data_IF_655531904794
#
_entry.id   IF_655531904794
#
_cell.length_a   1.000
_cell.length_b   1.000
_cell.length_c   1.000
_cell.angle_alpha   90.00
_cell.angle_beta   90.00
_cell.angle_gamma   90.00
#
_symmetry.space_group_name_H-M   'P 1'
#
loop_
_entity.id
_entity.type
_entity.pdbx_description
1 polymer ?
#
# COMPACT_ATOMS: atom_id res chain seq x y z
N UNK A 1 11.84 -30.00 -1.96
CA UNK A 1 10.88 -29.58 -1.65
C UNK A 1 9.25 -29.91 -2.33
N UNK A 2 7.92 -30.26 -1.67
CA UNK A 2 6.86 -30.41 -2.63
C UNK A 2 6.52 -28.99 -3.41
N UNK A 3 6.14 -28.83 -4.40
CA UNK A 3 5.60 -27.94 -4.60
C UNK A 3 4.33 -27.92 -5.06
N UNK A 4 3.64 -27.31 -4.24
CA UNK A 4 2.49 -26.70 -4.61
C UNK A 4 2.19 -26.58 -5.54
N UNK A 5 0.95 -26.99 -6.54
CA UNK A 5 0.71 -26.57 -8.45
C UNK A 5 -0.07 -25.18 -8.11
N UNK A 6 0.89 -24.25 -8.58
CA UNK A 6 -0.06 -22.83 -8.69
C UNK A 6 -1.25 -22.65 -9.86
N UNK A 7 -2.18 -22.70 -9.45
CA UNK A 7 -3.25 -22.36 -9.98
C UNK A 7 -3.30 -21.17 -11.41
N UNK A 8 -2.58 -22.25 -12.35
CA UNK A 8 -2.53 -21.28 -13.49
C UNK A 8 -3.52 -21.09 -14.24
N UNK A 9 -4.83 -20.67 -13.92
CA UNK A 9 -6.23 -20.50 -15.03
C UNK A 9 -6.84 -19.45 -14.49
N UNK A 10 -6.33 -18.15 -13.62
CA UNK A 10 -7.07 -17.60 -13.01
C UNK A 10 -6.97 -15.90 -13.65
N UNK A 11 -7.07 -15.44 -14.66
CA UNK A 11 -7.95 -14.33 -15.30
C UNK A 11 -8.58 -13.46 -13.85
N UNK A 12 -9.02 -14.17 -12.79
CA UNK A 12 -9.80 -13.55 -12.22
C UNK A 12 -9.04 -12.91 -11.33
N UNK A 13 -9.25 -11.56 -10.82
CA UNK A 13 -8.89 -10.35 -10.12
C UNK A 13 -9.09 -11.59 -8.58
N UNK A 14 -8.27 -11.28 -7.65
CA UNK A 14 -8.82 -11.93 -6.74
C UNK A 14 -8.58 -10.85 -5.19
N UNK A 15 -9.96 -11.46 -4.70
CA UNK A 15 -10.10 -10.07 -3.91
C UNK A 15 -10.92 -8.88 -4.22
N UNK A 16 -11.81 -7.95 -3.34
CA UNK A 16 -11.93 -6.81 -4.03
C UNK A 16 -11.73 -5.95 -4.04
N UNK A 17 -12.03 -4.79 -5.23
CA UNK A 17 -10.93 -4.52 -5.48
C UNK A 17 -12.08 -2.59 -5.56
N UNK A 18 -11.58 -1.72 -4.98
CA UNK A 18 -12.58 -0.17 -5.03
C UNK A 18 -11.60 0.95 -4.92
N UNK A 19 -12.64 1.67 -5.63
CA UNK A 19 -12.02 3.20 -6.03
C UNK A 19 -11.15 3.55 -4.71
N UNK A 20 -10.32 4.78 -4.94
CA UNK A 20 -9.75 5.23 -3.74
C UNK A 20 -10.74 6.14 -2.82
N UNK A 21 -10.24 5.94 -1.54
CA UNK A 21 -10.68 7.14 -0.04
C UNK A 21 -10.06 7.85 0.40
N UNK A 22 -10.39 9.36 -0.21
CA UNK A 22 -9.72 10.58 0.93
C UNK A 22 -8.20 10.53 0.17
N UNK A 23 -8.00 9.61 -1.40
CA UNK A 23 -6.62 9.30 -1.75
C UNK A 23 -5.68 7.95 -1.34
N UNK A 24 -6.44 7.27 -0.63
CA UNK A 24 -5.93 5.78 0.29
C UNK A 24 -7.23 4.60 -0.29
N UNK A 25 -6.30 3.72 -0.41
CA UNK A 25 -7.13 2.57 -0.66
C UNK A 25 -8.07 2.15 0.40
N UNK A 26 -9.22 1.83 -0.13
CA UNK A 26 -10.30 1.44 0.92
C UNK A 26 -9.83 0.38 1.88
N UNK A 27 -10.56 0.16 2.49
CA UNK A 27 -10.43 -0.69 3.51
C UNK A 27 -11.24 -2.25 3.14
N UNK A 28 -12.28 -2.23 2.69
CA UNK A 28 -12.95 -3.51 2.19
C UNK A 28 -13.48 -4.31 3.10
N UNK A 29 -14.35 -4.90 2.72
CA UNK A 29 -14.65 -6.18 3.06
C UNK A 29 -14.14 -7.28 3.47
N UNK A 30 -13.32 -8.04 2.29
CA UNK A 30 -12.77 -8.98 1.88
C UNK A 30 -14.14 -10.21 1.65
N UNK A 31 -13.83 -11.27 1.27
CA UNK A 31 -14.03 -12.27 1.04
C UNK A 31 -15.58 -12.57 2.37
N UNK A 32 -16.60 -12.94 2.20
CA UNK A 32 -17.68 -13.62 2.64
C UNK A 32 -17.11 -14.58 3.61
N UNK A 33 -16.83 -14.26 5.23
CA UNK A 33 -16.13 -14.92 6.45
C UNK A 33 -14.56 -14.57 6.77
N UNK A 34 -14.30 -13.75 5.53
CA UNK A 34 -12.81 -13.22 6.56
C UNK A 34 -13.26 -12.31 7.06
N UNK A 35 -11.98 -12.25 8.38
CA UNK A 35 -11.92 -11.46 9.31
C UNK A 35 -11.08 -10.45 9.31
N UNK A 36 -11.21 -9.36 8.89
CA UNK A 36 -10.05 -8.41 8.44
C UNK A 36 -9.29 -7.93 10.09
N UNK A 37 -7.58 -8.14 10.18
CA UNK A 37 -7.16 -7.65 10.79
C UNK A 37 -7.30 -6.41 11.72
N UNK A 38 -7.29 -5.51 10.61
CA UNK A 38 -6.71 -3.86 10.78
C UNK A 38 -8.45 -3.76 11.46
N UNK A 39 -7.97 -2.94 12.53
CA UNK A 39 -8.59 -1.64 13.05
C UNK A 39 -9.80 -0.63 12.11
N UNK A 40 -11.28 -1.39 11.58
CA UNK A 40 -11.65 -0.18 10.89
C UNK A 40 -12.59 1.27 11.12
N UNK A 41 -11.77 1.45 12.60
CA UNK A 41 -11.92 2.88 13.11
C UNK A 41 -10.49 3.57 13.39
N UNK A 42 -9.33 3.05 13.25
CA UNK A 42 -8.07 3.26 13.00
C UNK A 42 -7.58 3.14 11.64
N UNK A 43 -7.47 3.90 10.51
CA UNK A 43 -7.50 3.36 9.64
C UNK A 43 -6.74 4.76 8.47
N UNK A 44 -5.70 5.07 7.11
CA UNK A 44 -5.56 5.90 6.55
C UNK A 44 -6.53 6.98 6.17
N UNK A 45 -7.74 6.37 6.05
CA UNK A 45 -8.79 7.23 5.83
C UNK A 45 -8.97 8.22 7.28
N UNK A 46 -9.16 7.48 8.18
CA UNK A 46 -9.65 8.46 9.64
C UNK A 46 -8.31 8.98 9.71
N UNK A 47 -6.70 8.69 9.65
CA UNK A 47 -5.88 9.45 9.97
C UNK A 47 -5.66 10.85 8.94
N UNK A 48 -5.93 10.85 7.74
CA UNK A 48 -6.15 11.84 6.60
C UNK A 48 -7.46 12.31 6.93
N UNK A 49 -8.25 12.23 7.82
CA UNK A 49 -9.55 13.21 7.96
C UNK A 49 -9.16 14.27 9.38
N UNK A 50 -8.17 13.26 10.23
CA UNK A 50 -7.48 13.60 11.30
C UNK A 50 -6.75 14.52 10.80
N UNK A 51 -5.88 14.57 10.03
CA UNK A 51 -4.76 15.35 9.18
C UNK A 51 -5.66 16.60 8.76
N UNK A 52 -6.57 16.11 7.94
CA UNK A 52 -7.03 17.66 7.47
C UNK A 52 -7.51 18.71 8.31
N UNK A 53 -8.22 17.97 10.17
CA UNK A 53 -8.90 18.87 11.13
C UNK A 53 -7.85 19.69 12.04
N UNK A 54 -6.70 18.65 11.93
CA UNK A 54 -5.42 19.18 13.03
C UNK A 54 -4.43 20.21 12.35
N UNK A 55 -4.00 19.77 11.22
CA UNK A 55 -2.90 20.31 10.54
C UNK A 55 -3.79 21.26 9.60
N UNK A 56 -3.83 22.77 9.51
CA UNK A 56 -4.21 23.64 8.83
C UNK A 56 -3.39 23.77 7.41
N UNK A 57 -1.86 23.67 7.18
CA UNK A 57 -1.29 23.73 5.81
C UNK A 57 -1.36 22.09 5.51
N UNK A 58 -1.73 21.03 5.69
CA UNK A 58 -1.42 19.55 5.45
C UNK A 58 -3.33 19.60 4.27
N UNK A 59 -4.46 19.76 5.41
CA UNK A 59 -5.55 20.25 4.58
C UNK A 59 -5.56 20.94 3.50
N UNK A 60 -4.82 22.49 3.98
CA UNK A 60 -4.90 23.80 2.75
C UNK A 60 -3.37 23.11 1.04
N UNK A 61 -2.85 21.91 1.36
CA UNK A 61 -1.99 21.25 0.47
C UNK A 61 -3.12 20.47 -0.44
N UNK A 62 -3.97 19.55 0.46
CA UNK A 62 -4.68 18.69 -0.47
C UNK A 62 -5.86 19.55 -1.26
N UNK A 63 -6.32 20.73 -0.72
CA UNK A 63 -7.18 21.63 -1.33
C UNK A 63 -6.30 22.27 -2.69
N UNK A 64 -5.23 22.72 -2.30
CA UNK A 64 -4.81 22.86 -3.80
C UNK A 64 -4.44 22.05 -4.70
N UNK A 65 -4.15 20.40 -4.37
CA UNK A 65 -3.56 20.09 -5.24
C UNK A 65 -5.41 19.67 -6.29
N UNK A 66 -6.58 19.12 -5.27
CA UNK A 66 -8.09 18.84 -6.11
C UNK A 66 -8.48 20.05 -6.59
N UNK A 67 -7.56 21.32 -6.07
CA UNK A 67 -8.74 22.64 -7.39
C UNK A 67 -7.35 22.52 -8.53
N UNK A 68 -5.96 22.14 -8.15
CA UNK A 68 -4.89 22.04 -10.11
C UNK A 68 -5.86 21.16 -10.72
N UNK A 69 -6.37 19.58 -9.69
CA UNK A 69 -7.14 18.81 -11.11
C UNK A 69 -7.73 19.01 -11.55
N UNK A 70 -8.78 19.77 -10.89
CA UNK A 70 -10.20 20.35 -11.53
C UNK A 70 -10.20 21.18 -12.75
N UNK A 71 -9.21 22.01 -12.94
CA UNK A 71 -8.96 22.92 -14.03
C UNK A 71 -9.53 22.50 -15.45
N UNK A 72 -9.81 23.62 -16.16
CA UNK A 72 -9.98 23.03 -17.43
C UNK A 72 -8.88 22.69 -18.54
N UNK A 73 -7.41 22.81 -18.05
CA UNK A 73 -6.58 21.95 -19.04
C UNK A 73 -5.49 21.66 -18.27
N UNK A 74 -5.61 20.97 -16.88
CA UNK A 74 -5.43 19.73 -16.11
C UNK A 74 -5.24 18.81 -17.26
N UNK A 75 -4.32 18.09 -17.69
CA UNK A 75 -3.86 16.67 -18.34
C UNK A 75 -3.70 15.37 -17.85
N UNK A 76 -3.21 15.81 -16.60
CA UNK A 76 -2.76 14.66 -15.72
C UNK A 76 -3.43 15.08 -14.58
N UNK A 77 -3.52 13.51 -13.27
CA UNK A 77 -4.32 13.42 -12.48
C UNK A 77 -3.48 14.12 -10.95
N UNK A 78 -3.66 15.19 -10.54
CA UNK A 78 -3.03 16.03 -10.03
C UNK A 78 -2.96 16.12 -8.50
N UNK A 79 -3.92 15.02 -8.18
CA UNK A 79 -4.68 14.47 -6.92
C UNK A 79 -3.85 13.84 -6.52
N UNK A 80 -3.24 14.35 -4.90
CA UNK A 80 -2.43 13.80 -3.45
C UNK A 80 -3.13 12.90 -3.41
N UNK A 81 -2.18 11.47 -2.81
CA UNK A 81 -2.67 10.03 -2.83
C UNK A 81 -1.65 9.75 -1.97
N UNK A 82 -1.80 8.42 -1.11
CA UNK A 82 -0.73 7.97 -0.29
C UNK A 82 -0.17 7.10 -1.41
N UNK A 83 1.05 7.33 -1.31
CA UNK A 83 2.40 6.70 -2.17
C UNK A 83 3.32 5.67 -1.59
N UNK A 84 2.91 5.75 -0.01
CA UNK A 84 3.65 4.87 0.61
C UNK A 84 2.83 4.84 2.51
N UNK A 85 2.93 3.35 2.77
CA UNK A 85 2.67 3.80 4.47
C UNK A 85 2.94 2.43 5.12
N UNK A 86 2.82 2.46 6.11
CA UNK A 86 2.88 1.31 6.94
C UNK A 86 2.57 1.24 8.20
N UNK A 87 1.71 0.32 8.88
CA UNK A 87 1.31 0.04 10.00
C UNK A 87 1.19 -1.21 10.76
N UNK A 88 1.49 -1.07 12.54
CA UNK A 88 1.97 -1.40 13.03
C UNK A 88 0.83 -1.67 14.21
N UNK A 89 0.50 -2.31 14.55
CA UNK A 89 -0.50 -3.18 16.07
C UNK A 89 0.35 -2.53 17.74
N UNK A 90 1.49 -2.66 17.77
CA UNK A 90 2.69 -2.42 18.54
C UNK A 90 2.62 -0.93 19.33
N UNK A 91 2.35 -1.07 20.48
CA UNK A 91 2.70 -0.06 21.14
C UNK A 91 1.32 0.95 21.00
N UNK A 92 0.17 0.01 20.89
CA UNK A 92 -1.38 0.64 20.63
C UNK A 92 -1.71 1.16 19.27
N UNK A 93 -1.05 0.88 18.30
CA UNK A 93 -1.29 1.00 16.80
C UNK A 93 -0.43 2.68 16.06
N UNK A 94 0.04 2.40 15.62
CA UNK A 94 0.65 3.43 14.34
C UNK A 94 0.39 3.56 13.07
N UNK A 95 -0.17 4.66 12.43
CA UNK A 95 0.08 4.65 11.33
C UNK A 95 1.67 5.27 10.75
N UNK A 96 2.19 5.22 9.98
CA UNK A 96 3.24 6.44 9.42
C UNK A 96 2.95 6.52 7.71
N UNK A 97 2.35 7.16 7.12
CA UNK A 97 2.09 7.81 5.65
C UNK A 97 2.79 8.51 4.94
N UNK A 98 3.14 8.31 3.71
CA UNK A 98 3.50 9.99 2.83
C UNK A 98 2.54 9.99 1.97
N UNK A 99 1.74 11.40 1.62
CA UNK A 99 1.23 11.95 0.90
C UNK A 99 1.52 12.74 -0.32
N UNK A 100 1.50 12.72 -1.78
CA UNK A 100 1.89 13.31 -2.56
C UNK A 100 1.37 13.54 -3.88
N UNK A 101 1.14 14.12 -5.12
CA UNK A 101 0.78 14.06 -6.33
C UNK A 101 1.92 13.70 -7.35
N UNK A 102 1.29 13.68 -8.46
CA UNK A 102 2.36 13.21 -9.34
C UNK A 102 2.82 14.98 -10.66
N UNK A 103 4.15 15.25 -10.61
CA UNK A 103 4.54 16.03 -11.43
C UNK A 103 5.15 15.65 -12.00
N UNK A 104 4.74 15.59 -13.76
CA UNK A 104 5.84 15.55 -14.79
C UNK A 104 6.99 16.46 -15.08
N UNK A 105 7.09 16.77 -14.49
CA UNK A 105 7.96 18.46 -14.86
C UNK A 105 9.08 18.15 -13.63
N UNK A 106 8.79 17.36 -12.20
CA UNK A 106 9.65 17.31 -11.01
C UNK A 106 10.28 16.18 -11.30
N UNK A 107 11.64 15.87 -10.80
CA UNK A 107 11.93 14.14 -10.35
C UNK A 107 11.63 14.20 -9.07
N UNK A 108 11.44 15.27 -8.07
CA UNK A 108 11.45 15.29 -6.57
C UNK A 108 10.59 16.27 -6.42
N UNK A 109 8.99 16.30 -5.33
CA UNK A 109 8.13 17.35 -5.17
C UNK A 109 8.29 17.31 -3.95
N UNK A 110 7.60 18.15 -3.03
CA UNK A 110 6.93 18.43 -1.74
C UNK A 110 5.95 17.30 -1.92
N UNK A 111 6.12 16.83 -0.48
CA UNK A 111 5.06 15.74 0.06
C UNK A 111 4.89 16.04 1.78
N UNK A 112 3.82 15.30 1.87
CA UNK A 112 3.78 15.12 3.38
C UNK A 112 3.82 14.13 4.17
N UNK A 113 4.49 14.18 4.85
CA UNK A 113 5.23 12.64 5.61
C UNK A 113 4.53 12.42 7.13
N UNK A 114 3.25 11.57 7.07
CA UNK A 114 2.37 11.93 8.40
C UNK A 114 2.75 10.94 9.46
N UNK A 115 2.16 11.28 10.59
CA UNK A 115 2.43 9.84 11.91
C UNK A 115 1.13 10.09 12.31
N UNK A 116 0.54 8.70 12.38
CA UNK A 116 -0.97 8.65 13.14
C UNK A 116 -1.13 7.93 14.14
N UNK A 117 -1.01 8.39 15.26
CA UNK A 117 -1.54 7.58 16.97
C UNK A 117 -3.40 7.56 17.20
N UNK A 118 -3.64 6.34 17.95
CA UNK A 118 -4.79 6.46 18.54
C UNK A 118 -5.29 7.96 18.39
N UNK A 119 -4.24 8.46 19.21
CA UNK A 119 -4.79 10.06 19.78
C UNK A 119 -4.15 11.18 18.84
N UNK A 120 -3.46 11.31 18.19
CA UNK A 120 -2.86 12.44 17.88
C UNK A 120 -2.28 12.24 16.48
N UNK A 121 -2.20 12.92 15.57
CA UNK A 121 -1.76 12.74 13.92
C UNK A 121 -0.63 13.85 14.06
N UNK A 122 0.55 14.11 14.00
CA UNK A 122 1.97 14.97 13.39
C UNK A 122 2.10 14.56 11.56
N UNK A 123 1.80 15.67 11.18
CA UNK A 123 3.07 15.79 9.79
C UNK A 123 3.94 16.75 9.75
N UNK A 124 4.95 16.26 8.81
CA UNK A 124 5.84 17.16 8.05
C UNK A 124 5.86 17.47 6.73
N UNK A 125 6.46 18.32 5.89
CA UNK A 125 6.46 18.34 4.62
C UNK A 125 8.05 18.00 4.26
N UNK A 126 8.20 17.05 3.45
CA UNK A 126 9.76 16.41 3.08
C UNK A 126 9.78 16.60 1.60
N UNK A 127 11.13 16.29 0.91
CA UNK A 127 11.45 16.28 -0.56
C UNK A 127 11.25 14.74 -0.55
N UNK A 128 10.09 14.59 -1.39
CA UNK A 128 10.39 13.07 -1.37
C UNK A 128 10.55 12.67 -3.41
N UNK A 129 10.74 11.26 -3.43
CA UNK A 129 10.74 11.01 -5.26
C UNK A 129 9.20 11.29 -5.64
N UNK A 130 8.97 11.80 -6.37
CA UNK A 130 7.90 11.81 -7.89
C UNK A 130 7.35 10.16 -8.10
N UNK A 131 6.15 10.58 -7.26
CA UNK A 131 4.91 9.76 -8.14
C UNK A 131 5.44 9.05 -9.38
N UNK A 132 6.03 7.69 -9.48
CA UNK A 132 5.43 7.05 -10.74
C UNK A 132 4.26 6.61 -11.46
N UNK A 133 3.52 6.29 -10.67
CA UNK A 133 1.73 6.24 -11.19
C UNK A 133 0.63 8.06 -9.77
N UNK A 134 -0.28 7.68 -10.72
CA UNK A 134 -1.34 8.71 -10.67
C UNK A 134 -2.54 7.35 -10.29
N UNK A 135 -3.36 8.28 -9.05
CA UNK A 135 -4.73 7.41 -8.96
C UNK A 135 -5.66 6.67 -9.99
N UNK A 136 -5.41 7.59 -11.26
CA UNK A 136 -6.13 7.53 -13.17
C UNK A 136 -5.12 6.16 -13.46
N UNK A 137 -3.72 5.91 -13.14
CA UNK A 137 -3.27 4.89 -13.20
C UNK A 137 -3.82 3.43 -13.18
N UNK A 138 -4.14 3.70 -10.96
CA UNK A 138 -4.61 2.40 -10.26
C UNK A 138 -6.29 2.81 -10.56
N UNK A 139 -6.89 2.69 -10.96
CA UNK A 139 -8.20 3.71 -10.30
C UNK A 139 -9.24 2.81 -9.39
N UNK A 140 -8.67 1.73 -9.20
CA UNK A 140 -9.36 0.72 -8.78
C UNK A 140 -8.28 -0.29 -7.49
N UNK A 141 -7.55 0.16 -7.02
CA UNK A 141 -6.79 -0.54 -6.28
C UNK A 141 -7.77 -1.56 -5.05
N UNK A 142 -6.46 -2.90 -4.63
CA UNK A 142 -7.05 -3.92 -3.80
C UNK A 142 -7.26 -3.12 -2.64
N UNK A 143 -8.37 -3.67 -2.08
CA UNK A 143 -8.52 -3.18 -0.99
C UNK A 143 -7.64 -3.53 0.29
N UNK A 144 -7.57 -3.43 1.21
CA UNK A 144 -6.59 -3.42 2.41
C UNK A 144 -7.18 -4.76 3.25
N UNK A 145 -8.28 -5.50 3.40
CA UNK A 145 -8.50 -6.54 3.61
C UNK A 145 -8.43 -7.68 2.67
N UNK A 146 -8.88 -7.27 1.42
CA UNK A 146 -8.79 -7.85 0.69
C UNK A 146 -6.98 -8.51 0.51
N UNK A 147 -6.29 -7.29 0.67
CA UNK A 147 -4.83 -7.59 0.45
C UNK A 147 -4.53 -8.44 1.54
N UNK A 148 -5.05 -8.56 3.00
CA UNK A 148 -4.82 -9.39 4.32
C UNK A 148 -5.19 -10.91 3.58
N UNK A 149 -6.10 -10.69 3.14
CA UNK A 149 -6.89 -12.36 2.55
C UNK A 149 -5.44 -12.94 1.90
N UNK A 150 -5.05 -12.25 0.42
CA UNK A 150 -4.52 -12.79 -0.56
C UNK A 150 -3.31 -13.00 0.27
N UNK A 151 -2.43 -12.20 0.55
CA UNK A 151 -1.43 -12.61 1.76
C UNK A 151 -1.32 -13.76 2.49
N UNK A 152 -2.44 -14.31 2.74
CA UNK A 152 -2.77 -14.80 4.43
C UNK A 152 -3.16 -16.27 3.72
N UNK A 153 -3.67 -16.22 2.36
CA UNK A 153 -3.84 -17.63 1.41
C UNK A 153 -2.56 -18.38 1.21
N UNK A 154 -1.48 -17.73 1.55
CA UNK A 154 0.06 -18.93 1.05
C UNK A 154 -0.13 -19.04 2.84
N UNK A 155 0.62 -20.29 2.71
CA UNK A 155 1.07 -21.04 3.95
C UNK A 155 1.87 -20.56 5.01
N UNK A 156 2.89 -20.40 3.97
CA UNK A 156 4.36 -19.38 4.17
C UNK A 156 4.31 -18.03 5.27
N UNK A 157 3.37 -17.32 4.63
CA UNK A 157 2.99 -16.07 5.45
C UNK A 157 1.92 -15.94 6.49
N UNK A 158 1.33 -17.01 6.11
CA UNK A 158 -0.07 -17.46 7.70
C UNK A 158 0.40 -17.92 8.38
N UNK A 159 1.49 -18.44 8.44
CA UNK A 159 2.34 -19.38 9.60
C UNK A 159 2.82 -18.62 10.68
N UNK A 160 3.21 -16.98 10.32
CA UNK A 160 3.85 -16.35 11.32
C UNK A 160 2.75 -15.00 11.37
N UNK A 161 1.97 -14.78 10.30
CA UNK A 161 1.39 -13.29 10.43
C UNK A 161 -0.17 -13.73 11.12
N UNK A 162 -0.67 -14.86 10.94
CA UNK A 162 -1.94 -14.58 11.53
C UNK A 162 -2.52 -15.33 12.97
N UNK A 163 -2.86 -14.45 13.85
CA UNK A 163 -2.87 -15.12 15.04
C UNK A 163 -3.97 -16.61 15.01
N UNK A 164 -3.63 -17.47 15.84
CA UNK A 164 -4.37 -18.82 16.14
C UNK A 164 -5.93 -18.52 16.17
N UNK A 165 -6.08 -17.64 17.32
CA UNK A 165 -7.23 -17.32 17.97
C UNK A 165 -7.70 -16.64 17.34
N UNK A 166 -7.94 -15.48 16.98
CA UNK A 166 -8.71 -14.62 15.67
C UNK A 166 -8.96 -15.18 14.35
N UNK A 167 -7.86 -15.91 14.12
CA UNK A 167 -8.47 -16.18 12.59
C UNK A 167 -7.66 -14.66 11.39
N UNK A 168 -7.10 -13.42 12.07
CA UNK A 168 -6.54 -12.81 11.53
C UNK A 168 -5.56 -11.85 11.65
N UNK A 169 -4.73 -11.35 10.55
CA UNK A 169 -3.43 -10.90 10.88
C UNK A 169 -3.40 -10.59 12.25
N UNK A 170 -1.81 -10.57 12.72
CA UNK A 170 -1.44 -10.38 14.35
C UNK A 170 -0.63 -9.15 13.92
N UNK A 171 -1.19 -8.11 13.96
CA UNK A 171 -0.75 -6.88 13.97
C UNK A 171 0.52 -6.29 15.31
N UNK A 172 0.37 -6.89 15.97
CA UNK A 172 1.00 -7.01 17.60
C UNK A 172 2.58 -7.61 17.17
N UNK A 173 2.39 -8.39 15.80
CA UNK A 173 3.62 -9.47 15.86
C UNK A 173 4.23 -8.53 14.59
N UNK A 174 3.28 -8.10 13.29
CA UNK A 174 3.35 -8.03 12.07
C UNK A 174 3.35 -6.56 11.80
N UNK A 175 4.09 -5.97 10.58
CA UNK A 175 3.68 -4.80 10.21
C UNK A 175 3.26 -4.56 8.78
N UNK A 176 2.12 -4.05 8.51
CA UNK A 176 1.66 -3.73 7.26
C UNK A 176 2.88 -2.99 6.31
N UNK A 177 3.06 -2.79 4.86
CA UNK A 177 3.64 -1.82 4.43
C UNK A 177 3.10 -1.84 3.08
N UNK A 178 2.25 -1.03 2.27
CA UNK A 178 2.09 -0.61 1.02
C UNK A 178 2.22 0.69 0.15
N UNK A 179 2.09 0.87 -0.65
CA UNK A 179 2.90 1.89 -1.45
C UNK A 179 2.46 1.42 -3.16
N UNK A 180 3.00 2.69 -3.55
CA UNK A 180 3.80 2.13 -5.30
C UNK A 180 5.14 1.75 -4.82
N UNK A 181 5.39 1.36 -6.24
CA UNK A 181 7.02 0.82 -6.34
C UNK A 181 7.29 -0.51 -5.45
N UNK A 182 6.75 -0.67 -4.29
CA UNK A 182 7.48 -1.52 -3.30
C UNK A 182 7.46 -2.94 -3.67
N UNK A 183 7.01 -3.93 -5.00
CA UNK A 183 7.42 -4.52 -6.07
C UNK A 183 7.76 -3.54 -7.25
N UNK A 184 8.61 -2.83 -7.87
CA UNK A 184 9.31 -3.02 -8.99
C UNK A 184 10.31 -4.27 -9.84
N UNK A 185 10.12 -4.82 -10.68
CA UNK A 185 10.34 -6.06 -11.19
C UNK A 185 9.48 -7.31 -10.62
N UNK A 186 8.54 -7.53 -11.55
CA UNK A 186 8.46 -8.54 -12.59
C UNK A 186 7.36 -9.20 -12.92
N UNK A 187 6.06 -8.32 -12.54
CA UNK A 187 5.17 -8.86 -13.02
C UNK A 187 4.59 -8.60 -14.09
N UNK A 188 5.66 -8.46 -15.32
CA UNK A 188 4.53 -8.26 -16.55
C UNK A 188 4.45 -9.66 -17.21
N UNK A 189 3.49 -10.25 -16.87
CA UNK A 189 2.72 -11.21 -17.80
C UNK A 189 1.21 -11.08 -16.86
N UNK A 190 0.40 -10.21 -16.58
CA UNK A 190 -1.03 -10.21 -16.97
C UNK A 190 -1.39 -9.12 -16.34
N UNK A 191 -2.38 -8.29 -16.84
CA UNK A 191 -3.04 -7.07 -16.14
C UNK A 191 -3.94 -7.32 -15.09
N UNK A 192 -3.95 -7.97 -14.28
CA UNK A 192 -4.26 -8.51 -13.47
C UNK A 192 -3.61 -8.96 -12.09
N UNK A 193 -2.25 -8.33 -12.06
CA UNK A 193 -1.00 -8.47 -11.41
C UNK A 193 -1.06 -8.38 -9.60
N UNK A 194 -2.11 -8.81 -8.99
CA UNK A 194 -1.66 -9.25 -7.46
C UNK A 194 -0.46 -10.65 -8.00
N UNK A 195 0.67 -10.51 -7.64
CA UNK A 195 1.57 -11.63 -7.42
C UNK A 195 1.81 -12.20 -8.53
N UNK A 196 2.35 -11.52 -9.49
CA UNK A 196 3.28 -12.58 -10.31
C UNK A 196 4.83 -13.13 -10.33
N UNK A 197 5.16 -13.75 -9.55
CA UNK A 197 6.03 -14.55 -8.76
C UNK A 197 7.20 -14.72 -9.75
N UNK A 198 7.07 -14.87 -11.31
CA UNK A 198 7.55 -16.13 -11.71
C UNK A 198 9.16 -16.18 -12.57
N UNK A 199 9.44 -14.70 -11.50
CA UNK A 199 10.87 -14.49 -11.92
C UNK A 199 11.57 -13.98 -10.87
N UNK A 200 11.48 -13.33 -9.49
CA UNK A 200 11.70 -12.82 -8.89
C UNK A 200 12.44 -14.19 -7.57
N UNK A 201 13.37 -13.71 -7.12
CA UNK A 201 14.48 -14.49 -6.42
C UNK A 201 13.34 -14.90 -5.10
N UNK A 202 12.18 -15.43 -5.28
CA UNK A 202 11.68 -15.70 -3.87
C UNK A 202 11.40 -15.69 -2.92
N UNK A 203 12.91 -17.05 -3.04
CA UNK A 203 13.27 -17.17 -1.49
C UNK A 203 14.07 -16.41 -0.47
N UNK A 204 14.30 -15.33 -1.18
CA UNK A 204 15.12 -13.80 -0.87
C UNK A 204 14.13 -13.14 -0.09
N UNK A 205 13.07 -12.86 -0.58
CA UNK A 205 12.11 -11.89 -0.06
C UNK A 205 11.15 -12.12 0.50
N UNK A 206 10.93 -13.75 0.60
CA UNK A 206 10.46 -14.37 1.63
C UNK A 206 11.47 -14.97 3.13
N UNK A 207 12.38 -15.03 2.99
CA UNK A 207 13.38 -15.14 3.46
C UNK A 207 13.97 -13.66 4.44
N UNK A 208 13.60 -12.49 3.59
CA UNK A 208 14.12 -11.06 4.18
C UNK A 208 12.46 -10.96 4.78
N UNK A 209 11.56 -11.38 4.46
CA UNK A 209 10.24 -11.09 4.95
C UNK A 209 10.23 -11.89 6.05
N UNK A 210 10.35 -12.98 6.37
CA UNK A 210 10.70 -13.84 8.00
C UNK A 210 11.97 -13.41 8.61
N UNK A 211 12.32 -12.64 8.32
CA UNK A 211 13.20 -11.89 9.48
C UNK A 211 13.23 -10.72 9.97
N UNK A 212 12.43 -10.16 9.26
CA UNK A 212 12.01 -8.77 9.36
C UNK A 212 13.29 -7.64 8.96
N UNK A 213 13.63 -8.38 7.54
CA UNK A 213 14.40 -7.13 7.21
C UNK A 213 14.63 -7.04 5.54
N UNK A 214 13.18 -7.08 5.68
CA UNK A 214 12.73 -6.37 4.19
C UNK A 214 13.50 -5.04 4.44
N UNK A 215 13.96 -4.56 2.83
CA UNK A 215 14.78 -3.26 2.51
C UNK A 215 13.61 -3.41 0.77
N UNK A 216 12.69 -3.13 0.78
CA UNK A 216 12.38 -2.80 -0.64
C UNK A 216 13.11 -2.28 -1.42
N UNK A 217 14.43 -1.25 -1.09
CA UNK A 217 15.48 -0.86 -1.78
C UNK A 217 16.51 -1.71 -2.79
N UNK A 218 16.55 -3.43 -1.79
CA UNK A 218 17.75 -3.93 -1.96
C UNK A 218 17.17 -4.72 -3.40
N UNK A 219 16.00 -4.81 -4.00
CA UNK A 219 15.51 -5.06 -5.09
C UNK A 219 14.75 -4.73 -6.08
N UNK A 220 15.96 -3.06 -6.10
CA UNK A 220 15.41 -2.09 -7.51
C UNK A 220 16.47 -1.54 -8.35
N UNK A 221 17.60 -2.49 -7.81
CA UNK A 221 18.83 -2.03 -9.21
C UNK A 221 18.61 -3.28 -10.39
N UNK A 222 17.09 -3.59 -10.95
CA UNK A 222 17.36 -4.10 -12.04
C UNK A 222 16.07 -3.58 -12.53
N UNK A 223 15.27 -2.20 -12.77
CA UNK A 223 14.41 -1.84 -12.80
C UNK A 223 13.99 -1.14 -14.32
N UNK A 224 13.37 -0.88 -15.29
CA UNK A 224 12.66 -1.23 -16.23
C UNK A 224 11.41 -0.21 -16.07
N UNK A 225 11.53 1.05 -16.62
CA UNK A 225 11.29 2.19 -16.02
C UNK A 225 9.60 2.07 -16.53
N UNK A 226 8.82 1.61 -17.99
CA UNK A 226 8.11 1.41 -18.73
C UNK A 226 7.53 0.15 -18.50
N UNK A 227 7.80 -0.34 -17.21
CA UNK A 227 7.06 -1.79 -16.88
C UNK A 227 6.41 -1.68 -15.20
N UNK A 228 6.35 -0.81 -14.66
CA UNK A 228 6.88 -0.62 -13.17
C UNK A 228 5.60 -0.06 -12.65
N UNK A 229 4.23 -0.39 -13.23
CA UNK A 229 2.82 0.58 -12.84
C UNK A 229 2.44 -0.79 -12.01
N UNK A 230 2.51 -0.97 -10.49
CA UNK A 230 1.50 -1.59 -9.17
C UNK A 230 1.55 -0.55 -8.07
N UNK A 231 0.87 -1.04 -7.21
CA UNK A 231 0.48 -0.58 -5.64
C UNK A 231 0.31 -1.85 -5.02
N UNK A 232 1.21 -2.12 -4.25
CA UNK A 232 1.79 -3.43 -3.37
C UNK A 232 1.41 -2.84 -2.23
N UNK A 233 1.06 -4.58 -1.35
CA UNK A 233 0.47 -4.47 0.02
C UNK A 233 1.97 -6.32 0.34
N UNK A 234 2.45 -5.73 1.92
CA UNK A 234 2.96 -6.72 1.98
C UNK A 234 2.82 -6.84 3.42
N UNK A 235 3.15 -8.16 4.65
CA UNK A 235 3.26 -8.34 5.67
C UNK A 235 4.52 -8.45 5.93
N UNK A 236 5.46 -7.46 6.77
CA UNK A 236 6.82 -7.49 7.43
C UNK A 236 6.64 -8.58 8.90
N UNK A 237 7.68 -9.64 8.99
CA UNK A 237 7.74 -10.20 10.26
C UNK A 237 8.53 -9.50 11.14
N UNK A 238 8.23 -8.34 12.03
CA UNK A 238 9.07 -8.07 13.43
C UNK A 238 9.63 -8.52 14.55
#
# INVERSE_FOLDING_TARGET
>A
VPTTAYKTDSTQKTGEFENWEDGAPAIGNGSLGYGCGIDTNFTLQTGIQKGKEDISEFDSYLKDQIAKDERPNSNDDERAFVIEANYTGKNGGKWNFTMAHMDEQAQNIEGWVMVYNRSSISGTVDSIDNPILTMEDIPEPLTMCSAEEVMTDFDEISDWSVNDQSKNVDYSQVTLLLGQNLVSKQSLASPTSIVNFGSLNLINIVSDLSQGNLNPNDYSDNIDVDAAGSYAYFLDLR
#
